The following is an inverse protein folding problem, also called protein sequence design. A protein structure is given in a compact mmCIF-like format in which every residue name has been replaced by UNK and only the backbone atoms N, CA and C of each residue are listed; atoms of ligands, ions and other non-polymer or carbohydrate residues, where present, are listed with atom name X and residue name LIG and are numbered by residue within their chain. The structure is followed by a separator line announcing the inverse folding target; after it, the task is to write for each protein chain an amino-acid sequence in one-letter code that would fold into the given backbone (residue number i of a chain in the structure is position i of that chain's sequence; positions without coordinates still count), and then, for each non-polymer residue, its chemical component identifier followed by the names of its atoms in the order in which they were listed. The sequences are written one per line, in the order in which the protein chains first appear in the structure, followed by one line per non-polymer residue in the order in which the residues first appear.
data_IF_614717716827
#
_entry.id   IF_614717716827
#
_cell.length_a   1.000
_cell.length_b   1.000
_cell.length_c   1.000
_cell.angle_alpha   90.00
_cell.angle_beta   90.00
_cell.angle_gamma   90.00
#
_symmetry.space_group_name_H-M   'P 1'
#
loop_
_entity.id
_entity.type
_entity.pdbx_description
1 polymer ?
#
# COMPACT_ATOMS: atom_id res chain seq x y z
N UNK A 1 -20.22 20.59 -13.02
CA UNK A 1 -19.83 21.71 -14.45
C UNK A 1 -18.44 22.22 -14.28
N UNK A 2 -18.16 21.62 -15.60
CA UNK A 2 -16.64 22.14 -16.13
C UNK A 2 -16.72 23.87 -16.33
N UNK A 3 -15.51 24.23 -15.65
CA UNK A 3 -15.03 25.99 -15.81
C UNK A 3 -14.31 26.08 -17.32
N UNK A 4 -14.19 27.33 -17.86
CA UNK A 4 -13.81 27.79 -18.83
C UNK A 4 -14.81 27.94 -20.29
N UNK A 5 -13.91 28.12 -21.13
CA UNK A 5 -14.57 28.04 -22.86
C UNK A 5 -14.72 26.53 -22.93
N UNK A 6 -16.16 26.42 -23.81
CA UNK A 6 -16.94 24.85 -23.79
C UNK A 6 -15.76 24.25 -24.49
N UNK A 7 -14.85 24.89 -25.70
CA UNK A 7 -14.00 23.56 -26.54
C UNK A 7 -12.93 23.11 -25.80
N UNK A 8 -12.61 24.18 -24.37
CA UNK A 8 -11.22 23.90 -24.10
C UNK A 8 -11.76 23.06 -22.61
N UNK A 9 -12.82 22.23 -22.00
CA UNK A 9 -13.43 22.07 -21.31
C UNK A 9 -12.70 20.72 -21.22
N UNK A 10 -11.98 19.97 -20.41
CA UNK A 10 -11.94 18.62 -20.20
C UNK A 10 -12.56 17.32 -20.88
N UNK A 11 -13.89 17.83 -20.72
CA UNK A 11 -14.42 16.47 -21.59
C UNK A 11 -14.62 16.68 -23.20
N UNK A 12 -14.49 18.42 -23.28
CA UNK A 12 -14.78 18.18 -24.94
C UNK A 12 -13.48 17.87 -25.31
N UNK A 13 -12.30 18.47 -24.65
CA UNK A 13 -11.01 18.07 -25.75
C UNK A 13 -10.75 16.26 -25.57
N UNK A 14 -11.51 15.70 -24.49
CA UNK A 14 -11.61 14.35 -24.71
C UNK A 14 -11.98 13.71 -25.47
N UNK A 15 -13.70 14.55 -26.18
CA UNK A 15 -14.09 13.98 -26.99
C UNK A 15 -13.56 14.33 -28.81
N UNK A 16 -13.24 15.11 -28.52
CA UNK A 16 -11.94 15.72 -29.73
C UNK A 16 -10.72 14.81 -30.14
N UNK A 17 -10.37 14.37 -29.11
CA UNK A 17 -9.07 12.95 -29.12
C UNK A 17 -9.61 11.75 -29.24
N UNK A 18 -10.61 11.63 -28.85
CA UNK A 18 -11.35 10.15 -29.30
C UNK A 18 -11.59 10.36 -30.74
N UNK A 19 -12.39 11.42 -31.01
CA UNK A 19 -13.09 11.41 -32.69
C UNK A 19 -11.39 11.70 -33.95
N UNK A 20 -10.50 12.15 -32.96
CA UNK A 20 -8.80 12.58 -33.84
C UNK A 20 -8.44 11.18 -34.15
N UNK A 21 -8.35 10.27 -32.86
CA UNK A 21 -7.93 8.35 -33.44
C UNK A 21 -8.74 7.93 -34.38
N UNK A 22 -9.95 7.94 -33.59
CA UNK A 22 -10.89 7.16 -34.64
C UNK A 22 -10.75 7.45 -36.01
N UNK A 23 -10.87 9.09 -36.74
CA UNK A 23 -10.53 9.26 -37.99
C UNK A 23 -9.33 8.78 -38.60
N UNK A 24 -8.00 8.38 -37.63
CA UNK A 24 -7.00 7.63 -38.59
C UNK A 24 -7.09 6.21 -39.26
N UNK A 25 -8.06 5.55 -39.03
CA UNK A 25 -8.94 4.29 -39.42
C UNK A 25 -10.11 4.79 -40.69
N UNK A 26 -10.46 6.25 -40.97
CA UNK A 26 -12.00 6.21 -41.44
C UNK A 26 -11.21 7.12 -43.12
N UNK A 27 -11.57 6.91 -44.41
CA UNK A 27 -10.92 7.65 -45.16
C UNK A 27 -12.13 9.14 -45.59
N UNK A 28 -13.40 8.99 -44.95
CA UNK A 28 -14.68 10.13 -44.82
C UNK A 28 -14.94 10.40 -43.27
N UNK A 29 -14.83 12.31 -43.88
CA UNK A 29 -15.46 12.52 -42.23
C UNK A 29 -17.15 12.45 -42.38
N UNK A 30 -17.37 11.50 -41.23
CA UNK A 30 -18.91 11.53 -40.89
C UNK A 30 -19.82 12.25 -40.74
N UNK A 31 -18.87 13.69 -39.97
CA UNK A 31 -19.75 15.19 -40.27
C UNK A 31 -20.39 15.10 -38.65
N UNK A 32 -19.60 14.42 -37.85
CA UNK A 32 -20.02 14.49 -35.63
C UNK A 32 -19.99 16.09 -35.67
N UNK A 33 -21.23 15.97 -35.22
CA UNK A 33 -20.98 17.60 -34.26
C UNK A 33 -20.32 17.80 -33.36
N UNK A 34 -20.02 19.21 -32.42
CA UNK A 34 -18.78 19.48 -32.17
C UNK A 34 -19.63 18.87 -30.16
N UNK A 35 -19.02 18.06 -29.35
CA UNK A 35 -19.64 18.20 -28.20
C UNK A 35 -20.59 19.04 -27.42
N UNK A 36 -20.30 20.49 -27.81
CA UNK A 36 -20.91 21.44 -27.32
C UNK A 36 -22.57 21.67 -28.14
N UNK A 37 -22.67 21.62 -29.41
CA UNK A 37 -23.90 21.20 -30.29
C UNK A 37 -23.99 19.67 -30.37
N UNK A 38 -23.58 18.41 -29.65
CA UNK A 38 -24.18 17.02 -29.65
C UNK A 38 -25.53 17.25 -29.00
N UNK A 39 -26.27 16.41 -29.57
CA UNK A 39 -27.84 16.46 -28.34
C UNK A 39 -27.64 14.95 -28.75
N UNK A 40 -28.08 14.54 -27.31
CA UNK A 40 -28.53 12.69 -26.89
C UNK A 40 -29.45 12.55 -27.22
N UNK A 41 -30.46 13.15 -28.00
CA UNK A 41 -31.43 12.56 -28.27
C UNK A 41 -31.80 13.03 -29.83
N UNK A 42 -30.51 13.22 -30.57
CA UNK A 42 -30.59 13.24 -32.14
C UNK A 42 -29.69 12.06 -32.16
N UNK A 43 -30.55 10.73 -32.39
CA UNK A 43 -30.64 9.58 -32.90
C UNK A 43 -29.67 9.30 -34.52
N UNK A 44 -29.54 10.34 -34.99
CA UNK A 44 -28.85 10.17 -36.39
C UNK A 44 -27.42 10.66 -35.82
N UNK A 45 -26.86 11.61 -35.33
CA UNK A 45 -25.92 12.06 -34.38
C UNK A 45 -24.89 10.97 -33.74
N UNK A 46 -25.96 10.36 -32.86
CA UNK A 46 -25.62 9.63 -32.21
C UNK A 46 -25.38 7.90 -32.69
N UNK A 47 -25.92 7.19 -33.97
CA UNK A 47 -25.76 6.39 -34.83
C UNK A 47 -24.22 6.69 -35.48
N UNK A 48 -24.01 7.47 -35.76
CA UNK A 48 -22.47 7.93 -36.97
C UNK A 48 -21.36 8.28 -35.71
N UNK A 49 -21.31 8.82 -34.62
CA UNK A 49 -20.51 8.28 -33.50
C UNK A 49 -20.24 7.25 -33.21
N UNK A 50 -21.28 6.20 -32.88
CA UNK A 50 -21.01 4.82 -32.38
C UNK A 50 -20.01 4.06 -33.77
N UNK A 51 -20.71 4.33 -34.86
CA UNK A 51 -20.27 3.60 -35.59
C UNK A 51 -18.74 3.86 -35.89
N UNK A 52 -18.28 5.18 -35.83
CA UNK A 52 -16.80 5.39 -35.58
C UNK A 52 -16.10 5.13 -34.64
N UNK A 53 -17.18 5.10 -33.59
CA UNK A 53 -16.18 4.71 -32.12
C UNK A 53 -15.98 3.48 -31.30
N UNK A 54 -16.83 2.66 -31.50
CA UNK A 54 -17.75 1.75 -31.19
C UNK A 54 -16.19 -0.02 -30.86
N UNK A 55 -15.53 0.64 -31.82
CA UNK A 55 -14.47 -0.32 -32.18
C UNK A 55 -12.85 0.21 -31.56
N UNK A 56 -12.88 1.56 -30.69
CA UNK A 56 -11.78 2.36 -30.71
C UNK A 56 -11.70 1.71 -29.31
N UNK A 57 -10.05 0.89 -29.24
CA UNK A 57 -9.54 0.43 -27.59
C UNK A 57 -9.38 1.03 -26.51
N UNK A 58 -9.29 2.79 -26.73
CA UNK A 58 -8.73 4.03 -26.33
C UNK A 58 -10.78 3.64 -25.18
N UNK A 59 -11.55 4.49 -26.10
CA UNK A 59 -12.99 4.59 -25.99
C UNK A 59 -13.35 3.43 -25.10
N UNK A 60 -12.85 2.06 -25.56
CA UNK A 60 -13.62 1.06 -24.99
C UNK A 60 -12.73 0.67 -23.54
N UNK A 61 -11.82 0.82 -23.22
CA UNK A 61 -11.20 1.03 -22.03
C UNK A 61 -11.73 1.93 -20.88
N UNK A 62 -11.63 3.15 -21.96
CA UNK A 62 -12.34 4.10 -20.72
C UNK A 62 -13.36 3.99 -20.29
N UNK A 63 -14.29 3.20 -21.32
CA UNK A 63 -15.78 3.10 -20.60
C UNK A 63 -15.66 1.92 -19.95
N UNK A 64 -14.96 1.00 -19.83
CA UNK A 64 -14.68 -0.22 -19.00
C UNK A 64 -14.55 0.43 -17.96
N UNK A 65 -13.08 0.98 -17.35
CA UNK A 65 -12.18 1.41 -16.27
C UNK A 65 -13.48 2.55 -15.77
N UNK A 66 -14.33 3.63 -16.21
CA UNK A 66 -14.27 4.62 -15.48
C UNK A 66 -16.27 4.59 -15.27
N UNK A 67 -16.76 3.62 -16.32
CA UNK A 67 -18.16 3.37 -15.72
C UNK A 67 -18.52 1.63 -15.60
N UNK A 68 -17.93 0.46 -16.09
CA UNK A 68 -18.37 -0.67 -16.31
C UNK A 68 -17.85 -0.78 -15.09
N UNK A 69 -16.52 -1.13 -14.79
CA UNK A 69 -16.15 -1.83 -13.54
C UNK A 69 -15.94 -1.01 -12.52
N UNK A 70 -16.25 0.11 -11.94
CA UNK A 70 -16.94 0.51 -10.85
C UNK A 70 -18.14 0.43 -10.44
N UNK A 71 -19.10 -0.28 -11.74
CA UNK A 71 -20.48 -0.61 -11.32
C UNK A 71 -20.43 -1.99 -10.99
N UNK A 72 -19.57 -2.79 -11.70
CA UNK A 72 -19.84 -4.12 -11.75
C UNK A 72 -19.19 -4.74 -10.62
N UNK A 73 -18.02 -3.97 -10.19
CA UNK A 73 -16.70 -5.12 -9.64
C UNK A 73 -16.82 -4.78 -7.93
N UNK A 74 -17.76 -3.74 -7.36
CA UNK A 74 -17.68 -3.74 -6.44
C UNK A 74 -17.77 -5.04 -5.25
N UNK A 75 -18.21 -5.80 -5.45
CA UNK A 75 -18.27 -7.29 -5.10
C UNK A 75 -17.43 -8.06 -5.79
N UNK A 76 -16.75 -8.86 -5.38
CA UNK A 76 -16.11 -10.25 -6.26
C UNK A 76 -16.27 -11.27 -4.87
N UNK A 77 -16.71 -12.34 -5.70
CA UNK A 77 -16.28 -13.83 -5.12
C UNK A 77 -15.35 -13.97 -4.22
N UNK A 78 -14.25 -13.81 -5.15
CA UNK A 78 -12.58 -13.61 -4.48
C UNK A 78 -12.00 -12.39 -4.60
N UNK A 79 -11.60 -11.96 -3.59
CA UNK A 79 -10.67 -10.52 -3.52
C UNK A 79 -9.71 -10.90 -2.77
N UNK A 80 -8.70 -10.94 -3.76
CA UNK A 80 -7.04 -10.90 -2.86
C UNK A 80 -6.62 -9.74 -2.93
N UNK A 81 -6.53 -10.20 -1.48
CA UNK A 81 -6.84 -9.14 -0.37
C UNK A 81 -4.83 -9.09 0.19
N UNK A 82 -3.75 -9.45 -0.14
CA UNK A 82 -2.24 -9.16 0.55
C UNK A 82 -2.22 -9.03 1.87
N UNK A 83 -3.12 -9.62 2.97
CA UNK A 83 -2.98 -9.82 3.99
C UNK A 83 -1.57 -10.64 4.77
N UNK A 84 -0.94 -10.06 5.62
CA UNK A 84 -0.14 -11.12 6.13
C UNK A 84 -0.92 -12.66 6.43
N UNK A 85 -1.80 -12.51 6.68
CA UNK A 85 -2.87 -13.94 6.87
C UNK A 85 -3.01 -14.52 5.66
N UNK A 86 -3.07 -13.76 4.29
CA UNK A 86 -3.05 -14.36 3.19
C UNK A 86 -2.11 -14.81 2.93
N UNK A 87 -0.78 -14.59 3.46
CA UNK A 87 0.97 -14.61 2.87
C UNK A 87 0.90 -15.84 3.70
N UNK A 88 0.61 -16.05 5.23
CA UNK A 88 0.58 -16.74 6.08
C UNK A 88 0.16 -18.16 5.67
N UNK A 89 -1.35 -17.69 4.81
CA UNK A 89 -2.03 -19.33 4.49
C UNK A 89 -1.34 -20.62 3.73
N UNK A 90 -2.58 -21.70 3.62
CA UNK A 90 -2.14 -23.07 3.01
C UNK A 90 -2.17 -22.56 1.69
N UNK A 91 -2.64 -21.57 1.05
CA UNK A 91 -2.81 -21.00 -0.28
C UNK A 91 -1.47 -21.28 -1.31
N UNK A 92 -0.59 -20.42 -0.55
CA UNK A 92 1.30 -19.99 -1.07
C UNK A 92 1.84 -21.10 -1.10
N UNK A 93 1.88 -21.69 -0.13
CA UNK A 93 3.16 -22.27 0.48
C UNK A 93 3.18 -23.66 0.96
N UNK A 94 3.48 -24.98 1.18
CA UNK A 94 3.18 -25.89 1.55
C UNK A 94 3.46 -26.17 2.84
N UNK A 95 5.21 -25.77 3.06
CA UNK A 95 5.53 -25.42 4.45
C UNK A 95 5.72 -23.81 5.34
N UNK A 96 5.64 -23.97 6.03
CA UNK A 96 5.45 -22.18 6.76
C UNK A 96 6.01 -22.47 7.93
N UNK A 97 7.28 -21.29 7.93
CA UNK A 97 7.98 -20.80 9.77
C UNK A 97 7.30 -19.64 9.64
N UNK A 98 6.61 -19.02 11.16
CA UNK A 98 6.03 -18.23 11.54
C UNK A 98 6.73 -18.00 13.20
N UNK A 99 6.96 -16.73 13.38
CA UNK A 99 7.76 -16.04 14.56
C UNK A 99 6.96 -14.89 15.16
N UNK A 100 6.17 -14.88 15.94
CA UNK A 100 5.57 -14.06 16.74
C UNK A 100 6.90 -12.75 17.51
N UNK A 101 7.01 -11.84 17.40
CA UNK A 101 7.93 -10.87 18.03
C UNK A 101 6.62 -10.12 19.12
N UNK A 102 5.12 -10.28 18.71
CA UNK A 102 4.74 -9.77 19.70
C UNK A 102 3.75 -10.64 20.76
N UNK A 103 3.65 -10.50 21.80
CA UNK A 103 2.66 -11.43 22.72
C UNK A 103 1.36 -11.73 21.92
N UNK A 104 0.85 -11.35 21.46
CA UNK A 104 -0.69 -11.58 20.76
C UNK A 104 -0.98 -12.95 20.32
N UNK A 105 -1.53 -13.74 20.56
CA UNK A 105 -1.97 -15.02 20.19
C UNK A 105 -2.43 -15.08 18.73
N UNK A 106 -2.23 -14.09 17.85
CA UNK A 106 -2.79 -13.21 16.17
C UNK A 106 -2.23 -14.39 15.24
N UNK A 107 -1.92 -16.05 15.41
CA UNK A 107 -1.47 -16.78 14.07
C UNK A 107 -2.59 -17.07 13.76
N UNK A 108 -2.73 -16.95 12.07
CA UNK A 108 -3.38 -18.10 11.15
C UNK A 108 -3.70 -19.24 12.07
N UNK A 109 -4.84 -19.69 11.68
CA UNK A 109 -5.42 -21.42 12.69
C UNK A 109 -4.62 -21.89 11.27
N UNK A 110 -4.32 -22.10 10.00
CA UNK A 110 -3.48 -22.67 9.96
C UNK A 110 -2.06 -22.93 10.21
N UNK A 111 -1.52 -22.10 10.89
CA UNK A 111 -0.13 -22.45 11.57
C UNK A 111 -0.17 -22.87 13.17
N UNK A 112 -1.55 -23.29 13.40
CA UNK A 112 -1.96 -24.20 15.16
C UNK A 112 -2.46 -23.09 15.42
N UNK A 113 -3.02 -22.13 15.69
CA UNK A 113 -3.61 -20.93 16.35
C UNK A 113 -4.86 -21.53 17.02
N UNK A 114 -4.41 -21.91 18.32
CA UNK A 114 -5.80 -22.25 19.35
C UNK A 114 -6.08 -24.01 18.93
N UNK A 115 -5.10 -24.51 18.33
CA UNK A 115 -5.56 -26.07 17.85
C UNK A 115 -5.01 -27.22 18.74
N UNK A 116 -5.47 -28.20 18.92
CA UNK A 116 -4.90 -29.47 19.75
C UNK A 116 -4.52 -30.98 18.83
N UNK A 117 -4.03 -31.65 19.10
CA UNK A 117 -3.51 -32.29 17.66
C UNK A 117 -4.12 -33.41 18.22
N UNK A 118 -4.26 -34.92 17.71
CA UNK A 118 -5.24 -36.11 17.56
C UNK A 118 -5.09 -36.74 19.38
N UNK A 119 -3.46 -36.18 19.75
CA UNK A 119 -3.84 -36.45 21.29
C UNK A 119 -3.77 -35.48 22.08
N UNK A 120 -4.35 -34.59 21.73
CA UNK A 120 -4.89 -33.42 22.73
C UNK A 120 -3.64 -32.27 23.16
N UNK A 121 -2.51 -32.05 22.51
CA UNK A 121 -1.44 -31.56 22.47
C UNK A 121 -1.53 -30.17 21.87
N UNK A 122 -1.49 -28.94 22.46
CA UNK A 122 -0.90 -27.71 22.19
C UNK A 122 -0.66 -27.14 20.93
N UNK A 123 -1.32 -27.06 19.70
CA UNK A 123 -0.20 -26.82 18.65
C UNK A 123 -0.12 -25.69 18.00
N UNK A 124 -0.62 -24.95 19.22
CA UNK A 124 -0.97 -22.82 19.06
C UNK A 124 0.90 -22.62 19.49
N UNK A 125 1.20 -20.92 18.85
CA UNK A 125 2.55 -20.59 19.33
C UNK A 125 2.68 -21.02 21.21
N UNK A 126 3.72 -21.84 21.40
CA UNK A 126 4.73 -21.42 22.29
C UNK A 126 5.85 -20.75 22.48
N UNK A 127 5.73 -20.14 23.86
CA UNK A 127 7.11 -19.39 24.27
C UNK A 127 8.32 -20.75 24.08
N UNK A 128 9.35 -20.09 23.64
CA UNK A 128 10.40 -20.55 23.60
C UNK A 128 11.02 -21.24 25.42
N UNK A 129 11.33 -22.35 26.21
CA UNK A 129 11.34 -22.11 27.02
C UNK A 129 12.86 -21.92 27.50
N UNK A 130 12.88 -20.90 28.51
CA UNK A 130 14.05 -20.08 29.19
C UNK A 130 14.36 -18.86 27.88
N UNK A 131 13.48 -18.49 27.21
CA UNK A 131 13.67 -17.24 26.10
C UNK A 131 14.15 -16.01 27.23
N UNK A 132 13.29 -15.76 27.98
CA UNK A 132 13.19 -14.57 29.03
C UNK A 132 15.10 -14.53 29.65
N UNK A 133 15.00 -15.74 30.11
CA UNK A 133 16.04 -15.84 30.70
C UNK A 133 17.67 -16.06 30.08
N UNK A 134 17.34 -16.17 28.72
CA UNK A 134 18.41 -15.80 27.63
C UNK A 134 18.61 -14.40 27.85
N UNK A 135 17.57 -13.86 27.21
CA UNK A 135 17.18 -12.03 27.15
C UNK A 135 17.98 -11.29 28.47
N UNK A 136 17.13 -11.60 29.70
CA UNK A 136 17.68 -11.20 30.84
C UNK A 136 19.85 -11.62 30.91
N UNK A 137 20.05 -12.69 31.18
CA UNK A 137 21.52 -12.90 30.99
C UNK A 137 21.99 -12.19 30.26
N UNK A 138 21.95 -11.69 28.84
CA UNK A 138 22.10 -11.26 28.13
C UNK A 138 22.39 -9.90 28.19
N UNK A 139 21.32 -9.22 28.51
CA UNK A 139 21.10 -7.65 28.76
C UNK A 139 21.95 -7.43 30.34
N UNK A 140 21.90 -8.54 31.10
CA UNK A 140 22.99 -8.09 32.42
C UNK A 140 24.37 -8.74 32.62
N UNK A 141 24.68 -8.99 31.16
CA UNK A 141 25.97 -9.63 31.06
C UNK A 141 26.94 -8.64 30.81
N UNK A 142 27.92 -7.69 31.51
CA UNK A 142 28.35 -7.07 31.06
C UNK A 142 29.85 -6.92 30.07
N UNK A 143 29.71 -7.88 29.16
CA UNK A 143 31.12 -8.01 28.71
C UNK A 143 30.15 -7.64 26.89
N UNK A 144 28.83 -7.81 27.29
CA UNK A 144 27.92 -7.69 26.45
C UNK A 144 27.15 -6.33 26.11
N UNK A 145 27.05 -5.85 27.41
CA UNK A 145 25.33 -4.50 27.44
C UNK A 145 26.05 -3.82 28.52
N UNK A 146 26.25 -2.50 28.07
CA UNK A 146 27.07 -1.36 28.85
C UNK A 146 25.69 -0.87 29.05
N UNK A 147 25.51 0.05 30.22
CA UNK A 147 24.85 1.32 30.39
C UNK A 147 25.55 2.79 30.67
N UNK A 148 24.92 3.53 30.14
CA UNK A 148 25.65 5.36 30.68
C UNK A 148 24.21 5.75 31.15
N UNK A 149 24.44 6.85 31.96
CA UNK A 149 23.81 7.73 32.58
C UNK A 149 23.75 8.82 32.08
N UNK A 150 22.73 9.46 31.03
CA UNK A 150 23.02 10.76 30.95
C UNK A 150 23.38 12.01 31.63
N UNK A 151 23.29 13.35 31.41
CA UNK A 151 23.52 14.49 31.79
C UNK A 151 22.33 14.50 32.43
N UNK A 152 22.12 15.46 33.91
CA UNK A 152 20.92 15.58 33.87
C UNK A 152 19.94 16.87 33.08
N UNK A 153 20.59 17.59 32.22
CA UNK A 153 20.35 18.43 31.27
C UNK A 153 20.48 17.93 29.44
N UNK A 154 20.07 16.80 29.43
CA UNK A 154 20.25 16.08 28.22
C UNK A 154 18.79 16.55 27.56
N UNK A 155 18.94 16.64 26.16
CA UNK A 155 17.65 16.58 25.32
C UNK A 155 17.67 15.43 24.54
N UNK A 156 16.73 15.42 23.52
CA UNK A 156 16.56 14.44 22.40
C UNK A 156 18.10 14.76 21.02
N UNK A 157 17.76 15.82 21.01
CA UNK A 157 18.87 16.56 20.02
C UNK A 157 20.17 16.42 20.43
N UNK A 158 20.69 16.43 22.21
CA UNK A 158 21.87 16.24 21.95
C UNK A 158 21.72 14.93 22.06
N UNK A 159 21.26 13.77 22.75
CA UNK A 159 21.60 12.46 22.66
C UNK A 159 21.90 12.05 21.52
N UNK A 160 20.96 12.52 20.38
CA UNK A 160 21.28 12.10 18.82
C UNK A 160 22.41 12.68 18.16
N UNK A 161 22.88 14.03 18.47
CA UNK A 161 24.35 14.20 18.14
C UNK A 161 25.03 13.31 18.82
N UNK A 162 25.23 12.99 19.76
CA UNK A 162 26.02 12.12 20.76
C UNK A 162 26.14 10.47 20.29
N UNK A 163 24.82 10.32 19.85
CA UNK A 163 25.26 8.90 18.97
C UNK A 163 25.71 8.84 18.59
N UNK A 164 25.13 9.87 17.34
CA UNK A 164 25.74 10.01 15.66
C UNK A 164 27.27 10.33 15.95
N UNK A 165 27.84 10.94 16.85
CA UNK A 165 29.40 11.20 16.71
C UNK A 165 30.12 10.01 17.51
N UNK A 166 29.26 9.23 17.86
CA UNK A 166 30.45 8.42 19.08
C UNK A 166 31.38 7.35 18.01
N UNK A 167 32.64 6.93 18.76
CA UNK A 167 33.54 6.07 18.22
C UNK A 167 33.11 4.85 19.49
N UNK A 168 33.75 3.28 18.75
CA UNK A 168 32.99 3.38 17.19
C UNK A 168 31.47 3.32 17.06
N UNK A 169 31.11 3.89 16.05
CA UNK A 169 30.08 4.12 15.48
C UNK A 169 28.99 3.28 15.95
N UNK A 170 27.95 3.45 16.71
CA UNK A 170 26.65 2.51 16.74
C UNK A 170 25.85 2.35 15.34
N UNK A 171 25.58 0.45 15.33
CA UNK A 171 25.06 0.49 13.58
C UNK A 171 23.77 1.18 13.96
N UNK A 172 22.83 0.75 15.05
CA UNK A 172 21.25 1.34 15.39
C UNK A 172 21.12 1.92 16.48
N UNK A 173 20.31 2.64 16.27
CA UNK A 173 19.76 3.57 17.41
C UNK A 173 18.17 2.62 17.60
N UNK A 174 17.60 2.18 18.44
CA UNK A 174 16.44 1.69 18.81
C UNK A 174 15.29 2.59 19.89
N UNK A 175 14.60 3.43 19.60
CA UNK A 175 13.89 4.03 20.27
C UNK A 175 12.19 3.39 19.56
N UNK A 176 11.71 2.85 20.95
CA UNK A 176 10.29 1.84 20.48
C UNK A 176 9.47 2.72 20.63
N UNK A 177 9.03 3.14 19.63
CA UNK A 177 7.80 4.03 19.50
C UNK A 177 7.82 5.53 20.12
N UNK A 178 9.56 5.84 19.26
CA UNK A 178 9.60 7.52 19.71
C UNK A 178 9.24 8.40 21.19
N UNK A 179 9.19 7.24 22.17
CA UNK A 179 9.34 7.83 23.49
C UNK A 179 10.27 8.86 23.86
N UNK A 180 11.38 8.46 23.46
CA UNK A 180 12.79 8.98 24.45
C UNK A 180 12.95 10.45 23.56
N UNK A 181 12.72 10.44 22.40
CA UNK A 181 13.44 11.58 20.94
C UNK A 181 12.25 12.12 20.66
N UNK A 182 10.94 11.71 20.81
CA UNK A 182 9.37 12.44 20.42
C UNK A 182 9.28 12.72 18.90
N UNK A 183 10.81 12.13 18.01
CA UNK A 183 11.04 12.07 16.88
C UNK A 183 10.46 10.99 15.84
N UNK A 184 9.75 11.54 15.25
CA UNK A 184 9.89 9.69 13.70
C UNK A 184 10.92 9.59 12.76
N UNK A 185 11.32 8.71 12.51
CA UNK A 185 12.68 8.24 11.57
C UNK A 185 12.91 9.39 10.68
N UNK A 186 11.78 10.47 9.57
CA UNK A 186 12.10 11.31 8.75
C UNK A 186 12.90 12.23 9.58
N UNK A 187 11.80 13.10 10.78
CA UNK A 187 12.43 14.17 11.43
C UNK A 187 13.93 13.73 11.83
N UNK A 188 14.13 12.54 12.57
CA UNK A 188 15.51 12.33 13.08
C UNK A 188 16.59 12.32 11.74
N UNK A 189 16.11 11.78 10.73
CA UNK A 189 17.59 12.03 9.39
C UNK A 189 17.57 13.14 9.23
N UNK A 190 16.27 13.84 9.61
CA UNK A 190 16.36 15.59 8.61
C UNK A 190 16.94 16.59 9.73
N UNK A 191 17.13 15.87 11.38
CA UNK A 191 17.88 16.52 12.11
C UNK A 191 19.48 16.01 11.99
N UNK A 192 19.41 15.14 11.58
CA UNK A 192 21.36 14.33 11.32
C UNK A 192 21.88 14.65 10.20
N UNK A 193 21.36 14.79 9.35
CA UNK A 193 22.04 15.26 7.94
C UNK A 193 22.36 16.61 7.40
N UNK A 194 21.68 17.54 8.56
CA UNK A 194 22.05 19.04 8.44
C UNK A 194 23.39 19.17 9.45
#
# INVERSE_FOLDING_TARGET
RQAGPRDRRPAAVMFQQFLSLARRGCAEDPGILPLSLFQPNDTKQLVKLYQLTHKLPELVHYLLCQHVFPLTMNFQQLKVSASGHELGSGILFGARVGFSGTPSNLLPMDLGGFQHDAQGNFLGCQYEPGSDGKIIHVLTNPAVTTSRVLADNWAPQSLLREIASAQPPPHALIDTGAFITNMDNEEVAHFLLK
#
